data_IF_158571547486
#
_entry.id   IF_158571547486
#
_cell.length_a   1.000
_cell.length_b   1.000
_cell.length_c   1.000
_cell.angle_alpha   90.00
_cell.angle_beta   90.00
_cell.angle_gamma   90.00
#
_symmetry.space_group_name_H-M   'P 1'
#
loop_
_entity.id
_entity.type
_entity.pdbx_description
1 polymer ?
#
# COMPACT_ATOMS: atom_id res chain seq x y z
N UNK A 1 -11.06 23.57 4.73
CA UNK A 1 -11.67 22.44 4.71
C UNK A 1 -13.21 22.73 5.02
N UNK A 2 -14.17 22.02 4.34
CA UNK A 2 -15.83 22.40 5.40
C UNK A 2 -15.70 21.05 6.07
N UNK A 3 -15.63 21.65 7.71
CA UNK A 3 -15.43 20.58 8.70
C UNK A 3 -17.01 20.42 8.35
N UNK A 4 -17.38 18.80 8.25
CA UNK A 4 -18.21 18.18 8.80
C UNK A 4 -17.57 16.83 9.39
N UNK A 5 -18.52 16.60 10.67
CA UNK A 5 -17.91 15.73 11.52
C UNK A 5 -17.54 14.43 10.83
N UNK A 6 -16.17 13.86 11.48
CA UNK A 6 -15.99 12.44 10.48
C UNK A 6 -17.51 11.50 10.93
N UNK A 7 -16.84 11.24 9.55
CA UNK A 7 -18.15 9.86 8.88
C UNK A 7 -17.88 8.39 9.80
N UNK A 8 -16.87 8.56 10.24
CA UNK A 8 -16.57 7.30 11.31
C UNK A 8 -17.19 7.12 12.71
N UNK A 9 -18.43 6.73 12.75
CA UNK A 9 -19.35 5.85 13.46
C UNK A 9 -18.80 4.40 13.97
N UNK A 10 -18.36 3.66 15.31
CA UNK A 10 -18.40 2.70 15.85
C UNK A 10 -19.20 1.82 14.95
N UNK A 11 -19.79 2.19 14.60
CA UNK A 11 -21.12 1.13 13.68
C UNK A 11 -20.09 0.92 12.12
N UNK A 12 -20.40 2.20 11.63
CA UNK A 12 -19.39 2.37 10.33
C UNK A 12 -17.69 1.13 10.62
N UNK A 13 -17.42 1.32 11.22
CA UNK A 13 -16.05 0.82 11.44
C UNK A 13 -16.60 -0.78 11.69
N UNK A 14 -17.50 -1.26 12.92
CA UNK A 14 -17.96 -2.63 12.83
C UNK A 14 -18.45 -3.46 11.66
N UNK A 15 -19.14 -2.31 10.45
CA UNK A 15 -19.26 -3.26 9.15
C UNK A 15 -17.95 -3.29 9.13
N UNK A 16 -17.08 -2.33 8.17
CA UNK A 16 -16.22 -2.12 7.86
C UNK A 16 -15.23 -3.21 8.05
N UNK A 17 -14.53 -3.45 9.32
CA UNK A 17 -14.01 -4.74 9.78
C UNK A 17 -14.43 -6.08 9.62
N UNK A 18 -15.56 -6.23 10.29
CA UNK A 18 -16.85 -7.30 9.33
C UNK A 18 -16.06 -7.85 8.09
N UNK A 19 -16.56 -6.80 7.41
CA UNK A 19 -16.16 -7.02 5.40
C UNK A 19 -14.86 -7.45 5.48
N UNK A 20 -13.97 -6.60 6.42
CA UNK A 20 -12.64 -6.89 5.99
C UNK A 20 -12.33 -8.11 6.53
N UNK A 21 -12.51 -8.75 7.46
CA UNK A 21 -12.46 -10.15 8.01
C UNK A 21 -13.03 -11.12 7.42
N UNK A 22 -13.78 -10.94 6.68
CA UNK A 22 -14.72 -12.14 5.73
C UNK A 22 -13.96 -12.26 4.41
N UNK A 23 -13.47 -10.66 3.54
CA UNK A 23 -12.58 -10.88 2.44
C UNK A 23 -11.48 -11.30 2.71
N UNK A 24 -10.85 -11.13 4.25
CA UNK A 24 -9.38 -11.88 4.46
C UNK A 24 -9.59 -13.41 4.72
N UNK A 25 -10.99 -13.68 5.34
CA UNK A 25 -11.54 -15.46 5.65
C UNK A 25 -11.43 -15.69 4.01
N UNK A 26 -12.32 -14.92 3.17
CA UNK A 26 -12.27 -15.37 1.20
C UNK A 26 -11.01 -15.89 0.67
N UNK A 27 -10.03 -14.62 0.70
CA UNK A 27 -8.47 -14.61 0.31
C UNK A 27 -7.78 -16.29 0.96
N UNK A 28 -7.98 -16.22 2.14
CA UNK A 28 -7.22 -17.57 2.79
C UNK A 28 -8.29 -18.94 2.61
N UNK A 29 -9.57 -18.69 2.29
CA UNK A 29 -10.10 -20.23 1.75
C UNK A 29 -10.26 -20.39 0.31
N UNK A 30 -9.90 -19.71 -0.36
CA UNK A 30 -8.96 -19.36 -1.76
C UNK A 30 -7.85 -20.38 -2.25
N UNK A 31 -7.04 -19.70 -0.93
CA UNK A 31 -5.84 -20.35 -1.02
C UNK A 31 -5.51 -22.21 -0.63
N UNK A 32 -6.18 -22.45 0.60
CA UNK A 32 -6.60 -23.65 0.81
C UNK A 32 -6.65 -24.67 -0.27
N UNK A 33 -7.56 -24.45 -1.19
CA UNK A 33 -7.97 -25.35 -2.77
C UNK A 33 -7.27 -24.89 -3.77
N UNK A 34 -6.29 -23.72 -4.23
CA UNK A 34 -5.08 -23.78 -5.22
C UNK A 34 -3.05 -23.66 -5.22
N UNK A 35 -3.21 -24.50 -3.78
CA UNK A 35 -2.02 -24.47 -2.77
C UNK A 35 -0.69 -25.09 -4.06
N UNK A 36 -1.08 -25.92 -5.06
CA UNK A 36 -0.11 -26.85 -5.81
C UNK A 36 -0.30 -25.49 -7.30
N UNK A 37 -1.40 -24.82 -7.77
CA UNK A 37 -1.14 -24.17 -8.98
C UNK A 37 -0.42 -22.96 -9.10
N UNK A 38 0.29 -22.75 -9.96
CA UNK A 38 1.03 -21.15 -10.04
C UNK A 38 -0.16 -20.59 -10.48
N UNK A 39 -0.35 -18.91 -10.02
CA UNK A 39 -1.71 -18.64 -9.90
C UNK A 39 -1.16 -18.05 -11.84
N UNK A 40 -1.98 -18.75 -12.13
CA UNK A 40 -1.93 -17.75 -14.02
C UNK A 40 -2.36 -16.11 -14.26
N UNK A 41 -1.68 -15.40 -14.89
CA UNK A 41 -2.36 -13.99 -15.59
C UNK A 41 -3.80 -13.87 -15.28
N UNK A 42 -4.16 -14.46 -16.36
CA UNK A 42 -5.99 -14.37 -16.15
C UNK A 42 -6.46 -14.75 -14.68
N UNK A 43 -5.83 -15.60 -14.02
CA UNK A 43 -6.41 -15.84 -12.64
C UNK A 43 -5.83 -14.58 -11.99
N UNK A 44 -5.06 -14.50 -11.73
CA UNK A 44 -4.68 -13.08 -11.06
C UNK A 44 -5.27 -11.48 -11.54
N UNK A 45 -5.76 -11.87 -13.03
CA UNK A 45 -6.53 -10.20 -13.11
C UNK A 45 -7.75 -10.81 -12.63
N UNK A 46 -8.38 -11.70 -12.75
CA UNK A 46 -9.58 -12.06 -12.36
C UNK A 46 -9.84 -11.27 -10.53
N UNK A 47 -9.03 -11.92 -9.70
CA UNK A 47 -9.04 -12.02 -8.71
C UNK A 47 -9.12 -9.94 -8.33
N UNK A 48 -7.70 -9.69 -9.35
CA UNK A 48 -7.30 -8.23 -9.07
C UNK A 48 -8.60 -7.10 -9.40
N UNK A 49 -9.63 -7.77 -10.48
CA UNK A 49 -11.09 -7.14 -10.80
C UNK A 49 -12.18 -7.39 -9.56
N UNK A 50 -12.01 -8.20 -8.97
CA UNK A 50 -13.12 -8.57 -8.06
C UNK A 50 -12.74 -7.98 -6.61
N UNK A 51 -11.44 -7.56 -6.51
CA UNK A 51 -10.65 -6.99 -5.52
C UNK A 51 -11.53 -5.37 -6.04
N UNK A 52 -11.05 -5.10 -7.07
CA UNK A 52 -11.49 -3.49 -7.40
C UNK A 52 -12.90 -2.94 -7.20
N UNK A 53 -13.46 -4.56 -7.57
CA UNK A 53 -15.10 -4.25 -7.76
C UNK A 53 -15.54 -4.44 -6.18
N UNK A 54 -14.91 -5.30 -5.76
CA UNK A 54 -15.22 -5.10 -4.25
C UNK A 54 -15.36 -3.65 -3.62
N UNK A 55 -14.10 -2.82 -3.82
CA UNK A 55 -14.14 -1.38 -3.23
C UNK A 55 -14.62 -0.50 -4.06
N UNK A 56 -15.19 -0.66 -4.96
CA UNK A 56 -16.27 -0.01 -5.83
C UNK A 56 -17.68 -0.25 -5.11
N UNK A 57 -18.10 -1.30 -4.76
CA UNK A 57 -19.18 -1.89 -4.14
C UNK A 57 -19.35 -1.22 -2.76
N UNK A 58 -18.16 -0.80 -2.21
CA UNK A 58 -17.77 -0.18 -1.05
C UNK A 58 -18.26 1.55 -1.24
N UNK A 59 -17.70 2.03 -1.93
CA UNK A 59 -17.61 3.32 -2.61
C UNK A 59 -19.54 4.12 -2.92
N UNK A 60 -19.89 2.63 -3.68
CA UNK A 60 -21.15 3.02 -3.74
C UNK A 60 -22.01 2.70 -2.27
N UNK A 61 -21.70 1.87 -1.90
CA UNK A 61 -22.70 1.71 -0.53
C UNK A 61 -22.34 2.83 0.63
N UNK A 62 -21.19 3.51 0.53
CA UNK A 62 -21.06 4.81 1.62
C UNK A 62 -21.21 5.72 0.77
N UNK A 63 -21.25 5.96 -0.83
CA UNK A 63 -22.47 7.13 -1.12
C UNK A 63 -24.12 7.13 -0.73
N UNK A 64 -24.88 5.75 -1.28
CA UNK A 64 -26.36 6.01 -0.89
C UNK A 64 -26.41 6.32 0.60
N UNK A 65 -25.15 5.49 1.27
CA UNK A 65 -25.32 5.71 3.13
C UNK A 65 -25.10 6.84 3.47
N UNK A 66 -24.65 7.55 3.36
CA UNK A 66 -24.08 9.49 3.19
C UNK A 66 -25.53 10.07 2.53
N UNK A 67 -25.50 10.09 1.40
CA UNK A 67 -27.19 10.35 0.31
C UNK A 67 -28.04 10.65 1.10
N UNK A 68 -28.68 9.58 1.36
CA UNK A 68 -29.61 9.08 2.31
C UNK A 68 -29.62 9.69 4.09
N UNK A 69 -28.44 9.90 4.23
CA UNK A 69 -28.55 10.51 5.66
C UNK A 69 -29.08 11.89 6.05
N UNK A 70 -30.14 12.34 6.43
CA UNK A 70 -30.22 13.62 6.60
C UNK A 70 -29.30 14.94 7.25
N UNK A 71 -28.51 14.03 8.11
CA UNK A 71 -27.29 14.78 8.39
C UNK A 71 -25.86 15.43 7.61
N UNK A 72 -25.90 14.60 6.20
CA UNK A 72 -24.89 15.08 5.68
C UNK A 72 -25.15 15.57 4.08
N UNK A 73 -25.95 14.78 3.74
CA UNK A 73 -26.83 15.11 2.38
C UNK A 73 -25.85 14.27 0.88
N UNK A 74 -26.27 14.48 -0.30
CA UNK A 74 -25.78 14.20 -1.38
C UNK A 74 -24.52 14.93 -1.68
N UNK A 75 -24.55 15.59 -1.25
CA UNK A 75 -22.96 17.04 -1.84
C UNK A 75 -21.92 16.12 -0.70
N UNK A 76 -21.95 15.92 0.28
CA UNK A 76 -21.01 15.52 1.13
C UNK A 76 -20.61 13.86 0.59
N UNK A 77 -21.59 13.36 0.81
CA UNK A 77 -21.31 11.75 -0.18
C UNK A 77 -20.39 11.70 -1.08
N UNK A 78 -21.06 12.76 -1.87
CA UNK A 78 -19.83 12.87 -3.22
C UNK A 78 -18.20 13.24 -3.39
N UNK A 79 -18.31 14.01 -2.46
CA UNK A 79 -17.00 14.66 -1.68
C UNK A 79 -16.12 13.61 -0.88
N UNK A 80 -16.95 12.32 0.08
CA UNK A 80 -16.50 11.63 1.17
C UNK A 80 -15.64 10.38 -0.27
N UNK A 81 -16.40 10.03 -1.19
CA UNK A 81 -16.56 9.25 -2.24
C UNK A 81 -15.43 9.28 -3.52
N UNK A 82 -15.43 10.50 -3.68
CA UNK A 82 -13.93 11.30 -4.13
C UNK A 82 -12.78 11.07 -3.36
N UNK A 83 -12.48 11.35 -1.84
CA UNK A 83 -11.81 11.40 -0.91
C UNK A 83 -11.07 10.01 -0.97
N UNK A 84 -12.56 8.89 -1.00
CA UNK A 84 -11.64 7.41 -0.57
C UNK A 84 -11.55 7.31 -1.85
N UNK A 85 -11.91 7.50 -3.23
CA UNK A 85 -11.10 7.04 -4.80
C UNK A 85 -9.56 7.57 -5.06
N UNK A 86 -9.51 8.79 -4.25
CA UNK A 86 -8.52 9.51 -4.73
C UNK A 86 -7.08 8.86 -3.53
N UNK A 87 -7.55 8.31 -2.12
CA UNK A 87 -7.09 8.04 -1.19
C UNK A 87 -6.68 6.45 -1.94
N UNK A 88 -7.67 5.58 -2.31
CA UNK A 88 -7.18 4.12 -2.86
C UNK A 88 -6.46 4.06 -3.77
N UNK A 89 -6.55 5.00 -4.88
CA UNK A 89 -5.85 5.26 -6.01
C UNK A 89 -4.33 5.71 -5.45
N UNK A 90 -4.67 6.50 -5.09
CA UNK A 90 -2.77 6.89 -4.35
C UNK A 90 -1.98 5.73 -3.50
N UNK A 91 -2.67 5.22 -2.71
CA UNK A 91 -2.37 4.00 -1.73
C UNK A 91 -1.95 2.81 -3.41
N UNK A 92 -3.18 2.65 -3.96
CA UNK A 92 -2.84 1.21 -4.78
C UNK A 92 -1.59 1.32 -5.67
N UNK A 93 -1.23 2.50 -6.19
CA UNK A 93 -0.11 3.43 -7.15
C UNK A 93 1.11 2.88 -6.39
N UNK A 94 1.24 3.89 -5.03
CA UNK A 94 2.15 3.36 -4.06
C UNK A 94 2.60 1.95 -3.85
N UNK A 95 1.86 1.22 -3.76
CA UNK A 95 1.51 -0.07 -3.40
C UNK A 95 2.01 -1.02 -4.35
N UNK A 96 2.22 -0.63 -5.73
CA UNK A 96 2.83 -1.37 -6.76
C UNK A 96 4.63 -0.87 -6.53
N UNK A 97 4.73 0.29 -6.31
CA UNK A 97 6.16 0.14 -5.98
C UNK A 97 6.98 -0.66 -4.97
N UNK A 98 6.12 -1.14 -3.53
CA UNK A 98 6.37 -2.08 -2.74
C UNK A 98 6.56 -3.19 -3.24
N UNK A 99 6.01 -3.58 -3.99
CA UNK A 99 5.72 -4.86 -4.75
C UNK A 99 7.28 -5.27 -5.38
N UNK A 100 8.17 -4.22 -5.95
CA UNK A 100 9.38 -3.99 -6.48
C UNK A 100 10.70 -4.18 -5.51
N UNK A 101 10.15 -3.59 -4.08
CA UNK A 101 11.17 -4.14 -3.00
C UNK A 101 10.99 -5.48 -2.52
N UNK A 102 9.47 -6.03 -2.49
CA UNK A 102 9.30 -7.28 -1.82
C UNK A 102 9.66 -8.19 -3.05
N UNK A 103 9.63 -7.99 -4.45
CA UNK A 103 10.90 -8.75 -5.51
C UNK A 103 12.18 -8.73 -5.01
N UNK A 104 13.08 -7.79 -4.65
CA UNK A 104 13.64 -7.51 -3.85
C UNK A 104 14.55 -8.39 -3.02
N UNK A 105 13.91 -8.20 -2.18
CA UNK A 105 13.48 -9.19 -0.50
C UNK A 105 13.88 -10.67 -0.77
N UNK A 106 12.25 -11.07 -1.78
CA UNK A 106 12.47 -12.30 -1.99
C UNK A 106 13.98 -13.40 -3.23
N UNK A 107 14.03 -12.19 -3.92
CA UNK A 107 15.19 -12.80 -4.88
C UNK A 107 16.43 -12.43 -3.59
N UNK A 108 16.46 -11.67 -2.45
CA UNK A 108 17.94 -11.91 -1.81
C UNK A 108 17.93 -12.91 -1.02
N UNK A 109 16.83 -13.35 -0.33
CA UNK A 109 16.42 -14.57 0.52
C UNK A 109 16.61 -16.19 -0.41
N UNK A 110 17.00 -15.94 -1.41
CA UNK A 110 16.61 -17.01 -2.91
C UNK A 110 15.10 -17.64 -2.48
N UNK A 111 13.71 -17.29 -2.05
CA UNK A 111 12.74 -17.88 -1.59
C UNK A 111 11.71 -18.27 -2.73
N UNK A 112 11.92 -19.66 -2.27
CA UNK A 112 11.01 -20.17 -4.07
C UNK A 112 9.51 -19.53 -3.72
N UNK A 113 8.93 -19.48 -4.88
CA UNK A 113 7.46 -19.37 -5.38
C UNK A 113 6.24 -19.57 -4.58
N UNK A 114 6.35 -21.25 -4.54
CA UNK A 114 5.75 -21.59 -2.89
C UNK A 114 5.35 -21.14 -2.17
N UNK A 115 6.70 -20.88 -1.00
CA UNK A 115 6.71 -20.35 0.01
C UNK A 115 6.50 -18.57 -0.35
N UNK A 116 6.53 -17.89 -1.14
CA UNK A 116 5.97 -16.82 -1.23
C UNK A 116 5.06 -16.07 -1.10
N UNK A 117 3.56 -16.84 -1.19
CA UNK A 117 2.71 -16.70 -1.24
C UNK A 117 1.99 -16.85 0.33
N UNK A 118 2.58 -17.51 0.95
CA UNK A 118 2.51 -17.66 2.37
C UNK A 118 2.69 -16.03 2.88
N UNK A 119 4.38 -15.90 2.96
CA UNK A 119 4.91 -14.88 3.35
C UNK A 119 4.10 -13.74 3.17
N UNK A 120 3.38 -13.34 1.64
CA UNK A 120 2.12 -12.14 1.61
C UNK A 120 1.33 -12.27 2.05
N UNK A 121 0.21 -13.55 2.35
CA UNK A 121 -0.38 -13.31 2.87
C UNK A 121 -0.37 -12.73 4.58
N UNK A 122 0.60 -13.20 5.33
CA UNK A 122 0.72 -12.86 6.76
C UNK A 122 1.48 -11.20 6.86
N UNK A 123 2.28 -11.26 5.60
CA UNK A 123 2.63 -9.46 4.98
C UNK A 123 1.06 -8.69 5.06
N UNK A 124 0.44 -9.01 4.80
CA UNK A 124 -1.38 -8.41 4.26
C UNK A 124 -1.77 -8.23 5.48
N UNK A 125 -1.77 -9.31 6.47
CA UNK A 125 -2.01 -9.29 7.79
C UNK A 125 -1.36 -8.40 8.71
N UNK A 126 -0.34 -7.99 8.55
CA UNK A 126 0.39 -7.79 9.48
C UNK A 126 0.40 -6.16 8.95
N UNK A 127 0.94 -5.64 7.68
CA UNK A 127 0.55 -4.90 7.05
C UNK A 127 -0.52 -3.89 7.75
N UNK A 128 -1.63 -4.05 7.66
CA UNK A 128 -2.94 -3.99 7.82
C UNK A 128 -3.58 -3.44 9.13
N UNK A 129 -2.79 -4.03 9.96
CA UNK A 129 -2.69 -3.74 11.79
C UNK A 129 -1.44 -2.46 11.37
N UNK A 130 -0.61 -2.58 11.35
CA UNK A 130 0.22 -1.88 11.72
C UNK A 130 -0.08 -0.24 10.78
N UNK A 131 -0.72 -0.49 9.51
CA UNK A 131 -1.02 0.72 9.11
C UNK A 131 -2.31 1.42 10.02
N UNK A 132 -3.57 0.32 10.34
CA UNK A 132 -4.79 1.09 11.06
C UNK A 132 -4.21 1.61 12.50
N UNK A 133 -2.99 1.02 13.13
CA UNK A 133 -2.08 2.05 14.18
C UNK A 133 -1.67 3.37 13.84
N UNK A 134 -0.88 3.14 12.48
CA UNK A 134 -0.21 4.17 11.76
C UNK A 134 -1.01 5.36 11.36
N UNK A 135 -2.10 5.17 10.71
CA UNK A 135 -3.20 6.01 10.52
C UNK A 135 -4.24 6.65 11.55
N UNK A 136 -4.24 5.42 12.43
CA UNK A 136 -5.08 6.64 14.24
C UNK A 136 -3.78 7.16 14.95
N UNK A 137 -2.46 6.75 14.98
CA UNK A 137 -1.56 7.49 15.26
C UNK A 137 -1.23 9.05 14.72
N UNK A 138 -1.35 9.36 13.42
CA UNK A 138 -1.44 10.28 12.66
C UNK A 138 -2.60 11.04 12.40
N UNK A 139 -3.97 10.21 12.15
CA UNK A 139 -5.32 11.29 12.13
C UNK A 139 -5.19 12.08 13.66
N UNK A 140 -4.07 11.58 14.66
CA UNK A 140 -4.24 12.08 16.10
C UNK A 140 -3.43 13.30 16.14
N UNK A 141 -2.38 12.76 15.99
CA UNK A 141 -1.60 14.10 15.46
C UNK A 141 -1.97 14.96 14.88
N UNK A 142 -2.53 15.02 13.73
CA UNK A 142 -3.21 15.81 12.36
C UNK A 142 -4.39 16.82 12.95
N UNK A 143 -5.24 15.77 14.25
CA UNK A 143 -6.82 16.69 15.37
C UNK A 143 -5.63 18.13 15.92
N UNK A 144 -4.74 17.32 16.60
CA UNK A 144 -3.96 18.06 17.91
C UNK A 144 -3.09 18.88 17.15
N UNK A 145 -2.54 19.29 16.29
CA UNK A 145 -1.46 20.13 15.28
C UNK A 145 -1.84 20.07 13.92
N UNK A 146 -2.44 21.07 13.77
CA UNK A 146 -2.37 21.23 12.16
C UNK A 146 -1.56 21.53 11.70
N UNK A 147 -0.25 22.29 11.85
CA UNK A 147 1.54 22.13 11.27
C UNK A 147 2.10 21.49 11.01
N UNK A 148 1.42 20.02 11.79
CA UNK A 148 2.09 18.81 10.67
C UNK A 148 1.98 18.20 9.22
N UNK A 149 0.71 19.08 9.09
CA UNK A 149 0.37 19.02 7.56
C UNK A 149 1.42 19.66 6.82
N UNK A 150 2.52 20.46 7.43
CA UNK A 150 3.18 20.79 6.70
C UNK A 150 4.71 19.87 6.48
N UNK A 151 4.71 19.49 7.86
CA UNK A 151 5.91 18.37 8.43
C UNK A 151 5.86 17.66 7.15
N UNK A 152 4.72 17.10 7.13
CA UNK A 152 4.00 15.95 6.07
C UNK A 152 4.62 16.39 4.48
N UNK A 153 4.22 17.25 4.09
CA UNK A 153 4.09 18.21 2.73
C UNK A 153 5.56 18.29 2.50
N UNK A 154 6.72 18.93 3.38
CA UNK A 154 7.91 19.13 3.34
C UNK A 154 8.77 17.64 2.88
N UNK A 155 8.61 17.03 4.39
CA UNK A 155 8.82 15.44 4.04
C UNK A 155 8.55 14.46 2.94
N UNK A 156 7.26 14.58 2.20
CA UNK A 156 6.91 13.98 1.04
C UNK A 156 7.61 14.65 -0.42
N UNK A 157 7.68 16.00 -0.11
CA UNK A 157 8.18 16.88 -1.24
C UNK A 157 10.04 15.96 -1.40
N UNK A 158 10.42 16.42 0.39
CA UNK A 158 11.54 15.80 0.45
C UNK A 158 12.05 14.32 -0.71
N UNK A 159 10.92 13.17 -0.15
CA UNK A 159 11.37 12.04 -0.79
C UNK A 159 11.13 11.90 -1.92
N UNK A 160 9.62 12.91 -2.36
CA UNK A 160 9.59 13.02 -4.19
C UNK A 160 10.80 13.71 -4.85
N UNK A 161 11.43 14.12 -4.92
CA UNK A 161 13.28 14.63 -5.15
C UNK A 161 13.98 13.71 -4.80
N UNK A 162 13.95 13.11 -3.69
CA UNK A 162 15.25 12.09 -3.79
C UNK A 162 15.13 11.04 -4.73
N UNK A 163 13.74 10.67 -4.79
CA UNK A 163 13.28 9.46 -5.58
C UNK A 163 13.91 9.60 -7.14
N UNK A 164 13.73 11.05 -6.98
CA UNK A 164 14.05 11.70 -9.07
C UNK A 164 15.81 10.91 -8.87
N UNK A 165 16.67 11.24 -7.85
CA UNK A 165 18.69 11.07 -8.15
C UNK A 165 18.57 9.90 -8.82
N UNK A 166 19.31 9.74 -9.85
CA UNK A 166 20.08 8.75 -10.00
C UNK A 166 20.66 7.98 -9.14
N UNK A 167 20.44 6.93 -8.95
CA UNK A 167 21.19 5.61 -8.11
C UNK A 167 22.33 5.10 -8.42
N UNK A 168 23.53 6.28 -8.12
CA UNK A 168 25.17 6.03 -8.99
C UNK A 168 25.39 4.51 -7.74
N UNK A 169 25.66 3.92 -8.65
CA UNK A 169 26.16 2.38 -9.09
C UNK A 169 26.09 1.43 -7.49
N UNK A 170 24.33 1.84 -6.97
CA UNK A 170 24.13 0.73 -6.32
C UNK A 170 23.17 -0.03 -6.97
N UNK A 171 23.48 -1.01 -7.30
CA UNK A 171 22.67 -1.81 -7.17
C UNK A 171 21.71 -2.68 -6.46
N UNK A 172 20.73 -1.78 -6.19
CA UNK A 172 19.62 -2.23 -4.79
C UNK A 172 20.31 -2.15 -3.67
N UNK A 173 20.74 -1.39 -3.60
CA UNK A 173 21.11 -0.60 -1.47
C UNK A 173 20.48 -1.94 -0.43
N UNK A 174 20.98 -2.93 -0.05
CA UNK A 174 20.71 -4.05 -0.22
C UNK A 174 19.40 -3.57 1.11
N UNK A 175 18.39 -4.55 0.77
CA UNK A 175 17.00 -4.30 1.67
C UNK A 175 16.95 -3.60 3.34
N UNK A 176 17.88 -3.61 3.80
CA UNK A 176 18.83 -2.44 4.48
C UNK A 176 19.62 -3.94 5.70
N UNK A 177 21.39 -3.41 4.57
CA UNK A 177 22.26 -4.87 5.67
C UNK A 177 22.14 -3.85 7.10
N UNK A 178 21.87 -3.19 7.27
CA UNK A 178 21.08 -2.46 8.69
C UNK A 178 20.04 -2.72 9.21
N UNK A 179 18.86 -2.56 8.72
CA UNK A 179 18.44 -3.53 9.03
C UNK A 179 18.24 -4.91 9.25
N UNK A 180 18.39 -5.82 8.25
CA UNK A 180 19.03 -7.15 8.29
C UNK A 180 19.82 -7.44 9.22
N UNK A 181 20.84 -6.50 10.04
CA UNK A 181 21.54 -7.04 11.05
C UNK A 181 21.10 -6.62 12.32
N UNK A 182 20.36 -5.57 12.04
CA UNK A 182 19.27 -5.35 13.29
C UNK A 182 18.34 -6.36 14.19
N UNK A 183 17.68 -7.05 12.72
CA UNK A 183 16.99 -7.88 13.11
C UNK A 183 17.54 -9.39 13.36
N UNK A 184 18.85 -9.56 12.45
CA UNK A 184 19.51 -10.97 13.41
C UNK A 184 20.11 -10.80 14.59
N UNK A 185 20.49 -9.02 15.08
CA UNK A 185 20.88 -9.16 16.43
C UNK A 185 19.78 -9.31 17.64
N UNK A 186 18.26 -9.08 17.66
CA UNK A 186 17.68 -9.41 18.02
C UNK A 186 16.77 -10.68 18.09
N UNK A 187 16.53 -11.28 16.59
CA UNK A 187 16.23 -12.84 16.84
C UNK A 187 17.20 -13.53 15.66
N UNK A 188 17.70 -15.35 16.93
CA UNK A 188 18.18 -15.81 16.10
C UNK A 188 17.79 -16.91 14.92
N UNK A 189 18.50 -16.43 13.97
CA UNK A 189 17.94 -17.04 12.72
C UNK A 189 18.84 -18.53 12.22
N UNK A 190 18.40 -19.76 11.96
CA UNK A 190 18.63 -20.37 11.47
C UNK A 190 19.40 -20.35 9.96
N UNK A 191 19.80 -20.71 9.38
CA UNK A 191 20.52 -21.53 8.06
C UNK A 191 19.68 -21.83 6.89
N UNK A 192 19.14 -22.77 7.32
CA UNK A 192 18.00 -23.74 6.28
C UNK A 192 16.50 -22.89 6.46
N UNK A 193 16.12 -23.00 5.46
CA UNK A 193 14.95 -23.51 5.04
C UNK A 193 13.68 -24.43 5.50
N UNK A 194 13.30 -24.77 6.56
CA UNK A 194 12.49 -25.67 7.07
C UNK A 194 10.76 -25.73 6.74
N UNK A 195 10.89 -25.61 4.73
CA UNK A 195 9.54 -25.86 4.19
C UNK A 195 8.74 -24.59 4.75
N UNK A 196 7.68 -24.35 4.93
CA UNK A 196 7.05 -23.57 5.37
C UNK A 196 6.63 -22.71 6.70
N UNK A 197 7.69 -23.31 7.59
CA UNK A 197 7.73 -23.20 9.15
C UNK A 197 8.28 -21.83 9.50
N UNK A 198 7.62 -20.40 9.77
CA UNK A 198 8.29 -19.81 10.38
C UNK A 198 9.22 -19.79 11.61
N UNK A 199 8.87 -20.91 12.34
CA UNK A 199 9.82 -21.42 13.51
C UNK A 199 9.91 -22.63 13.39
N UNK A 200 11.52 -23.15 13.60
CA UNK A 200 11.93 -24.53 14.15
C UNK A 200 12.47 -24.82 14.91
N UNK A 201 12.55 -25.60 15.56
CA UNK A 201 13.58 -25.96 16.71
C UNK A 201 14.79 -27.11 16.33
N UNK A 202 15.72 -26.07 16.90
CA UNK A 202 17.20 -26.43 16.55
C UNK A 202 18.38 -26.54 17.97
N UNK A 203 18.74 -27.78 18.60
CA UNK A 203 19.22 -27.87 19.15
C UNK A 203 18.40 -27.54 20.73
N UNK A 204 17.00 -28.26 20.79
CA UNK A 204 16.03 -27.58 21.78
C UNK A 204 16.23 -26.10 22.01
N UNK A 205 16.14 -25.28 21.26
CA UNK A 205 15.97 -23.99 21.22
C UNK A 205 15.27 -23.50 20.00
N UNK A 206 13.93 -22.55 20.49
CA UNK A 206 12.97 -22.35 19.26
C UNK A 206 13.89 -21.30 18.65
N UNK A 207 13.93 -21.31 17.28
CA UNK A 207 14.79 -21.07 16.00
C UNK A 207 13.82 -20.05 14.94
N UNK A 208 14.06 -19.01 14.39
CA UNK A 208 13.47 -18.51 13.33
C UNK A 208 14.13 -18.69 12.35
N UNK A 209 12.94 -19.12 10.93
CA UNK A 209 13.69 -19.93 10.24
C UNK A 209 13.88 -18.62 9.17
N UNK A 210 14.72 -18.41 8.15
CA UNK A 210 14.81 -17.05 7.00
C UNK A 210 13.32 -16.90 6.53
N UNK A 211 12.87 -17.61 6.29
CA UNK A 211 11.61 -17.42 6.12
C UNK A 211 10.46 -16.32 6.74
N UNK A 212 10.98 -16.26 8.15
CA UNK A 212 9.84 -15.25 9.35
C UNK A 212 11.19 -14.20 8.64
N UNK A 213 12.26 -14.22 8.75
CA UNK A 213 13.35 -12.84 8.48
C UNK A 213 12.32 -12.57 7.29
N UNK A 214 12.42 -12.81 6.13
CA UNK A 214 12.09 -12.59 4.94
C UNK A 214 10.36 -12.06 5.32
N UNK A 215 9.27 -12.03 6.27
CA UNK A 215 7.98 -12.04 6.52
C UNK A 215 8.73 -10.29 7.06
N UNK A 216 9.30 -9.79 8.51
CA UNK A 216 9.72 -9.00 8.70
C UNK A 216 10.06 -8.26 8.49
N UNK A 217 11.19 -8.88 7.11
CA UNK A 217 11.67 -7.25 6.70
C UNK A 217 10.37 -6.81 5.16
N UNK A 218 9.57 -7.63 4.85
CA UNK A 218 8.34 -6.89 4.44
C UNK A 218 7.95 -5.97 4.85
N UNK A 219 7.37 -6.78 5.97
CA UNK A 219 6.88 -5.28 7.28
C UNK A 219 7.84 -4.29 7.40
N UNK A 220 8.48 -4.68 7.33
CA UNK A 220 9.25 -3.28 8.12
C UNK A 220 9.55 -2.29 6.76
N UNK A 221 9.27 -2.85 5.61
CA UNK A 221 9.22 -2.27 4.42
C UNK A 221 8.18 -1.52 3.80
N UNK A 222 6.86 -2.16 4.61
CA UNK A 222 5.66 -1.32 4.64
C UNK A 222 5.54 -0.58 5.38
N UNK A 223 6.20 -0.39 6.83
CA UNK A 223 6.00 0.66 7.63
C UNK A 223 6.73 1.57 7.11
N UNK A 224 8.08 1.73 6.70
CA UNK A 224 8.95 2.29 5.26
C UNK A 224 8.13 3.17 4.25
N UNK A 225 7.07 2.30 4.16
CA UNK A 225 6.62 2.93 2.38
C UNK A 225 5.00 4.03 3.01
N UNK A 226 4.42 3.14 4.43
CA UNK A 226 3.95 3.92 4.80
C UNK A 226 3.91 5.39 5.40
N UNK A 227 4.82 5.45 6.01
CA UNK A 227 5.70 7.18 5.97
C UNK A 227 5.21 7.87 5.24
N UNK A 228 5.49 7.58 3.85
CA UNK A 228 5.11 8.52 2.58
C UNK A 228 3.77 8.31 2.27
N UNK A 229 3.18 7.50 2.26
CA UNK A 229 1.71 7.23 1.74
C UNK A 229 0.71 7.61 3.14
N UNK A 230 0.64 7.28 4.25
CA UNK A 230 -0.22 7.92 5.12
C UNK A 230 -0.07 9.37 5.18
N UNK A 231 0.79 10.28 5.23
CA UNK A 231 0.73 11.82 4.63
C UNK A 231 0.14 12.15 3.97
N UNK A 232 0.69 11.34 2.60
CA UNK A 232 0.24 11.87 1.44
C UNK A 232 -1.87 11.49 1.38
N UNK A 233 -1.78 10.46 2.14
CA UNK A 233 -3.63 9.98 2.03
C UNK A 233 -3.92 11.54 2.76
N UNK A 234 -3.67 11.81 3.88
CA UNK A 234 -3.76 13.10 4.54
C UNK A 234 -3.86 14.16 4.07
N UNK A 235 -3.37 14.52 2.94
CA UNK A 235 -3.17 15.74 1.94
C UNK A 235 -4.76 16.00 1.38
N UNK A 236 -5.30 14.07 1.14
CA UNK A 236 -6.94 14.27 0.57
C UNK A 236 -7.64 14.67 1.68
N UNK A 237 -8.05 13.62 2.56
CA UNK A 237 -8.55 14.15 3.15
C UNK A 237 -7.79 13.25 4.82
N UNK A 238 -8.98 14.19 6.05
CA UNK A 238 -8.30 14.17 7.39
C UNK A 238 -9.11 13.57 8.13
N UNK A 239 -10.62 12.88 7.21
CA UNK A 239 -11.30 11.82 7.84
C UNK A 239 -10.41 10.63 8.16
N UNK A 240 -10.08 9.82 9.64
CA UNK A 240 -9.74 8.96 9.54
C UNK A 240 -10.16 7.13 8.65
N UNK A 241 -11.69 7.46 9.27
CA UNK A 241 -11.86 6.56 8.60
C UNK A 241 -11.98 6.34 6.75
N UNK A 242 -11.81 7.32 6.16
CA UNK A 242 -11.92 7.31 4.70
C UNK A 242 -10.73 7.03 4.41
N UNK A 243 -9.51 7.41 4.83
CA UNK A 243 -8.35 7.32 5.12
C UNK A 243 -7.92 5.60 5.08
N UNK A 244 -8.15 5.18 6.39
CA UNK A 244 -8.27 3.93 6.92
C UNK A 244 -9.20 2.47 6.16
N UNK A 245 -10.20 2.98 5.08
CA UNK A 245 -10.77 2.14 4.79
C UNK A 245 -10.32 2.10 3.06
N UNK A 246 -9.99 3.37 2.40
CA UNK A 246 -9.32 3.43 1.12
C UNK A 246 -7.84 2.54 1.28
N UNK A 247 -7.52 2.71 2.17
CA UNK A 247 -5.99 2.08 2.14
C UNK A 247 -5.78 0.93 2.65
N UNK A 248 -7.06 -0.01 3.07
CA UNK A 248 -6.67 -1.48 3.53
C UNK A 248 -7.49 -2.10 2.01
N UNK A 249 -8.24 -1.06 1.59
CA UNK A 249 -8.81 -1.43 0.12
C UNK A 249 -8.19 -1.70 -0.94
N UNK A 250 -7.16 -1.05 -0.60
CA UNK A 250 -5.33 -0.75 -1.61
C UNK A 250 -4.72 -1.71 -1.76
N UNK A 251 -4.53 -2.37 -0.64
CA UNK A 251 -3.78 -3.81 0.20
C UNK A 251 -4.26 -4.91 -0.05
N UNK A 252 -5.60 -4.83 0.25
CA UNK A 252 -6.74 -5.79 -0.17
C UNK A 252 -6.44 -6.52 -1.92
N UNK A 253 -5.65 -7.70 -1.85
CA UNK A 253 -5.47 -8.10 -3.32
C UNK A 253 -3.83 -7.40 -3.54
N UNK A 254 -3.18 -7.17 -2.54
CA UNK A 254 -1.72 -6.96 -3.34
C UNK A 254 -0.94 -8.21 -3.51
N UNK A 255 -1.17 -9.50 -2.90
CA UNK A 255 -1.08 -10.96 -3.33
C UNK A 255 -1.62 -11.17 -4.62
N UNK A 256 -2.76 -10.61 -5.38
CA UNK A 256 -3.08 -10.84 -6.97
C UNK A 256 -1.97 -10.03 -7.51
N UNK A 257 -1.92 -8.85 -7.18
CA UNK A 257 -0.91 -7.41 -8.10
C UNK A 257 0.31 -7.83 -7.88
N UNK A 258 1.19 -8.70 -6.85
CA UNK A 258 2.18 -9.28 -6.97
C UNK A 258 2.32 -10.90 -7.83
N UNK A 259 1.82 -11.24 -8.12
CA UNK A 259 1.64 -12.61 -8.88
C UNK A 259 1.37 -11.66 -10.69
N UNK A 260 0.21 -10.80 -10.86
CA UNK A 260 -0.03 -9.95 -11.67
C UNK A 260 1.44 -9.47 -12.59
N UNK A 261 2.17 -8.72 -11.42
CA UNK A 261 3.21 -7.56 -11.64
C UNK A 261 4.56 -8.46 -12.14
N UNK A 262 4.90 -9.60 -10.94
CA UNK A 262 6.19 -10.17 -10.77
C UNK A 262 7.15 -10.76 -12.18
N UNK A 263 5.81 -10.89 -13.19
CA UNK A 263 6.45 -11.02 -14.57
C UNK A 263 6.58 -9.99 -15.35
N UNK A 264 6.33 -8.99 -15.07
CA UNK A 264 6.24 -7.49 -16.11
C UNK A 264 6.98 -6.74 -14.67
N UNK A 265 7.51 -6.82 -13.65
CA UNK A 265 7.89 -5.67 -13.10
C UNK A 265 9.29 -4.96 -13.65
N UNK A 266 10.43 -5.73 -14.43
CA UNK A 266 11.12 -5.02 -15.27
C UNK A 266 10.38 -4.04 -16.70
N UNK A 267 9.20 -4.26 -16.93
CA UNK A 267 8.58 -3.45 -17.67
C UNK A 267 8.29 -1.91 -17.46
N UNK A 268 8.33 -1.70 -16.10
CA UNK A 268 7.90 -0.68 -15.34
C UNK A 268 8.74 0.39 -15.27
N UNK A 269 9.70 0.68 -15.90
CA UNK A 269 11.10 1.12 -15.83
C UNK A 269 10.92 2.80 -15.42
N UNK A 270 9.90 3.56 -15.73
CA UNK A 270 9.46 5.01 -15.52
C UNK A 270 8.55 4.68 -14.28
N UNK A 271 8.15 4.01 -13.63
CA UNK A 271 6.98 4.15 -12.53
C UNK A 271 7.53 4.94 -11.49
N UNK A 272 9.19 4.34 -11.22
CA UNK A 272 9.77 5.15 -9.89
C UNK A 272 9.83 6.72 -9.89
N UNK A 273 9.76 7.43 -11.72
CA UNK A 273 9.63 8.54 -11.58
C UNK A 273 7.92 9.54 -11.52
N UNK A 274 7.18 8.68 -12.43
CA UNK A 274 6.03 8.63 -11.80
C UNK A 274 5.37 9.17 -10.55
N UNK A 275 5.41 8.33 -9.23
CA UNK A 275 5.37 8.12 -8.31
C UNK A 275 6.43 9.14 -7.54
N UNK A 276 7.70 9.48 -7.89
CA UNK A 276 8.41 10.44 -7.48
C UNK A 276 7.68 12.45 -7.81
N UNK A 277 7.30 12.12 -8.67
CA UNK A 277 6.12 13.32 -9.36
C UNK A 277 5.06 13.71 -8.65
N UNK A 278 4.08 12.06 -7.81
CA UNK A 278 3.16 12.27 -7.21
C UNK A 278 3.05 13.08 -6.19
N UNK A 279 4.35 12.27 -5.37
CA UNK A 279 4.82 12.48 -4.42
C UNK A 279 5.21 14.27 -4.25
N UNK A 280 5.99 14.19 -4.74
CA UNK A 280 6.55 15.74 -5.23
C UNK A 280 4.98 17.02 -5.22
N UNK A 281 4.21 16.64 -6.00
CA UNK A 281 2.98 17.38 -6.32
C UNK A 281 2.52 17.37 -5.06
N UNK A 282 1.95 16.41 -4.23
CA UNK A 282 1.58 16.02 -3.13
C UNK A 282 1.85 17.03 -2.30
N UNK A 283 3.27 16.86 -2.16
CA UNK A 283 3.97 17.66 -1.05
C UNK A 283 4.27 19.02 -1.25
N UNK A 284 4.41 19.55 -2.31
CA UNK A 284 3.88 20.64 -2.56
C UNK A 284 2.03 21.51 -2.05
N UNK A 285 1.16 20.79 -2.71
CA UNK A 285 0.00 21.01 -2.19
C UNK A 285 -0.20 21.22 -1.13
N UNK A 286 0.39 20.46 -0.01
CA UNK A 286 -0.01 20.25 1.43
C UNK A 286 1.20 21.34 1.78
N UNK A 287 2.45 21.78 1.47
CA UNK A 287 2.91 23.20 1.83
C UNK A 287 2.30 24.44 1.29
N UNK A 288 1.06 24.32 0.28
CA UNK A 288 0.66 25.77 -0.28
C UNK A 288 -0.80 25.88 0.08
N UNK A 289 -1.11 24.91 1.25
CA UNK A 289 -2.34 24.75 1.75
C UNK A 289 -3.49 25.86 2.29
N UNK A 290 -2.47 27.04 2.74
CA UNK A 290 -3.60 27.61 2.84
C UNK A 290 -3.65 29.18 1.96
N UNK A 291 -2.73 29.17 0.84
CA UNK A 291 -2.35 30.01 -0.18
C UNK A 291 -3.52 29.21 -1.46
N UNK A 292 -3.78 28.26 -1.69
CA UNK A 292 -4.01 27.69 -2.71
C UNK A 292 -4.52 25.91 -2.07
N UNK A 293 -6.04 26.23 -2.44
CA UNK A 293 -7.02 25.13 -2.37
C UNK A 293 -6.95 24.57 -4.06
N UNK A 294 -6.46 23.27 -3.96
CA UNK A 294 -6.41 23.21 -4.88
C UNK A 294 -7.32 21.77 -5.23
N UNK A 295 -8.41 21.49 -5.85
CA UNK A 295 -9.96 20.91 -5.48
C UNK A 295 -9.02 19.30 -5.76
N UNK A 296 -9.75 18.21 -5.10
CA UNK A 296 -9.40 17.16 -5.16
C UNK A 296 -10.08 16.55 -6.37
N UNK A 297 -10.82 16.78 -7.25
CA UNK A 297 -10.70 16.15 -8.67
C UNK A 297 -9.43 16.43 -9.18
N UNK A 298 -9.36 17.88 -9.78
CA UNK A 298 -7.94 18.55 -9.94
C UNK A 298 -6.71 17.24 -9.54
N UNK A 299 -6.50 17.05 -8.51
CA UNK A 299 -5.59 16.63 -7.60
C UNK A 299 -5.77 15.10 -8.47
N UNK A 300 -6.72 14.30 -8.39
CA UNK A 300 -7.02 12.96 -8.51
C UNK A 300 -6.25 13.09 -10.51
N UNK A 301 -6.73 13.70 -10.64
CA UNK A 301 -6.49 14.06 -11.96
C UNK A 301 -5.25 13.77 -12.74
N UNK A 302 -4.72 15.11 -11.96
CA UNK A 302 -2.54 14.96 -12.14
C UNK A 302 -1.75 13.30 -11.55
N UNK A 303 -2.55 12.99 -10.54
CA UNK A 303 -2.49 11.67 -9.99
C UNK A 303 -2.31 10.48 -11.14
N UNK A 304 -3.63 10.47 -11.52
CA UNK A 304 -4.11 9.39 -12.38
C UNK A 304 -3.52 9.51 -14.17
N UNK A 305 -3.32 10.89 -14.21
CA UNK A 305 -2.27 11.25 -15.50
C UNK A 305 -0.78 11.04 -15.54
N UNK A 306 0.17 11.46 -14.72
CA UNK A 306 1.12 11.11 -14.54
C UNK A 306 1.68 9.43 -14.00
N UNK A 307 0.86 9.01 -13.33
CA UNK A 307 1.04 7.14 -13.12
C UNK A 307 0.48 6.72 -14.73
N UNK A 308 -0.19 6.77 -15.01
CA UNK A 308 -0.63 6.56 -16.82
C UNK A 308 -0.04 6.64 -18.00
N UNK A 309 0.64 8.07 -17.68
CA UNK A 309 1.81 7.93 -18.82
C UNK A 309 2.97 7.70 -18.50
N UNK A 310 3.44 7.05 -16.67
CA UNK A 310 4.64 6.47 -16.59
C UNK A 310 4.26 5.04 -16.98
N UNK A 311 3.68 4.17 -16.54
CA UNK A 311 2.58 2.78 -17.19
C UNK A 311 2.84 3.02 -18.56
N UNK A 312 2.16 3.65 -19.44
CA UNK A 312 2.23 3.98 -20.68
C UNK A 312 3.49 4.18 -21.66
N UNK A 313 4.08 4.85 -21.40
CA UNK A 313 5.76 5.14 -21.70
C UNK A 313 6.38 3.90 -21.23
N UNK A 314 6.35 3.28 -20.39
CA UNK A 314 7.13 1.92 -20.00
C UNK A 314 7.15 1.23 -21.03
N UNK A 315 5.72 0.52 -20.74
CA UNK A 315 5.40 -0.51 -21.53
C UNK A 315 5.70 -0.05 -22.75
N UNK A 316 5.45 1.17 -24.06
CA UNK A 316 5.65 1.32 -25.14
C UNK A 316 7.73 1.11 -25.47
N UNK A 317 8.12 1.83 -24.24
CA UNK A 317 9.92 1.50 -24.25
C UNK A 317 9.76 0.04 -24.51
N UNK A 318 9.72 -0.53 -23.43
CA UNK A 318 9.76 -1.88 -23.27
C UNK A 318 9.60 -2.89 -24.52
N UNK A 319 8.29 -2.47 -24.84
CA UNK A 319 8.38 -2.91 -26.47
C UNK A 319 9.32 -2.78 -26.98
N UNK A 320 9.78 -1.56 -27.21
CA UNK A 320 10.69 -1.09 -28.83
C UNK A 320 11.94 -1.54 -28.05
N UNK A 321 12.72 -1.87 -27.03
CA UNK A 321 13.82 -2.32 -26.66
C UNK A 321 14.01 -3.87 -26.55
N UNK A 322 12.64 -4.78 -27.17
CA UNK A 322 12.71 -5.94 -27.17
C UNK A 322 13.30 -6.70 -25.73
N UNK A 323 12.74 -6.65 -24.27
CA UNK A 323 12.57 -7.25 -23.34
C UNK A 323 11.26 -7.08 -22.96
#
# INVERSE_FOLDING_TARGET
MTEYPGIGSPLFYGVFFAAVLVMIALDMFSLKKNSSHKVGVKEALAWSGLWVAVSCLFAGWLYFKLAGNPGYGAAVAKEKVLEFFTGYILEKSLAVDNIFVFLMIFGYFKVAPQFQHRVLLYGVLGALVLRTVMIFVGAALVQQFEWILYLFGAFLLYTGIHMMKPEGDEEGDLANSRLLNAVKKVVPVGTEFHGEKFFTVENGKKIATPLFLVLVMIELSDVVFAVDSIPAVFAVTTDPFIVLTSNIFAILGLRAMYFLLADVAERFVFLKYGLAFVLSFIGVKMLVMHWVHIPISVSLSVVFGALGASVLTSLVYTKKTGR
#
